data_IF_256162876670
#
_entry.id   IF_256162876670
#
_cell.length_a   1.000
_cell.length_b   1.000
_cell.length_c   1.000
_cell.angle_alpha   90.00
_cell.angle_beta   90.00
_cell.angle_gamma   90.00
#
_symmetry.space_group_name_H-M   'P 1'
#
loop_
_entity.id
_entity.type
_entity.pdbx_description
1 polymer ?
#
# COMPACT_ATOMS: atom_id res chain seq x y z
N UNK A 1 35.03 2.71 36.77
CA UNK A 1 35.48 3.62 35.43
C UNK A 1 34.70 2.34 34.21
N UNK A 2 34.75 0.81 34.61
CA UNK A 2 34.41 0.28 33.94
C UNK A 2 32.79 -0.50 33.79
N UNK A 3 32.25 -0.01 35.05
CA UNK A 3 30.82 -0.61 35.34
C UNK A 3 30.15 0.52 34.70
N UNK A 4 30.28 1.78 34.44
CA UNK A 4 29.27 2.66 33.99
C UNK A 4 29.42 2.40 32.18
N UNK A 5 30.15 2.41 31.88
CA UNK A 5 30.68 2.25 30.49
C UNK A 5 29.71 0.90 29.87
N UNK A 6 29.69 -0.58 30.48
CA UNK A 6 28.86 -1.25 30.12
C UNK A 6 27.44 -1.10 30.35
N UNK A 7 26.52 0.06 31.20
CA UNK A 7 25.44 0.41 31.19
C UNK A 7 24.90 1.40 29.98
N UNK A 8 25.69 1.98 29.59
CA UNK A 8 25.36 3.08 28.96
C UNK A 8 25.63 2.13 27.45
N UNK A 9 26.55 1.14 27.21
CA UNK A 9 26.26 0.11 26.11
C UNK A 9 24.97 -0.54 25.51
N UNK A 10 24.73 -1.16 26.73
CA UNK A 10 23.29 -2.22 26.92
C UNK A 10 22.09 -0.82 26.94
N UNK A 11 22.24 0.27 27.13
CA UNK A 11 21.28 1.61 27.24
C UNK A 11 21.33 1.41 25.59
N UNK A 12 22.67 1.89 24.44
CA UNK A 12 22.55 2.45 23.34
C UNK A 12 21.77 1.49 22.17
N UNK A 13 22.42 -0.40 23.17
CA UNK A 13 22.02 -1.38 22.29
C UNK A 13 19.88 -1.78 22.73
N UNK A 14 19.65 -0.95 23.21
CA UNK A 14 18.01 -1.11 23.60
C UNK A 14 17.50 0.32 23.20
N UNK A 15 18.30 1.02 22.66
CA UNK A 15 17.59 2.19 22.07
C UNK A 15 17.55 2.11 20.32
N UNK A 16 18.63 1.43 19.94
CA UNK A 16 18.92 1.23 18.91
C UNK A 16 17.36 -0.23 18.45
N UNK A 17 17.24 -1.04 19.12
CA UNK A 17 16.57 -1.74 19.28
C UNK A 17 14.74 -1.07 19.19
N UNK A 18 14.40 0.03 19.36
CA UNK A 18 13.40 0.72 19.23
C UNK A 18 13.25 1.33 17.91
N UNK A 19 12.87 0.67 16.83
CA UNK A 19 12.84 0.91 15.59
C UNK A 19 11.50 2.07 15.43
N UNK A 20 11.67 2.88 14.93
CA UNK A 20 10.43 3.57 14.78
C UNK A 20 10.17 3.37 13.42
N UNK A 21 9.03 2.34 12.79
CA UNK A 21 8.62 2.26 11.63
C UNK A 21 7.64 3.65 11.24
N UNK A 22 8.08 4.41 10.29
CA UNK A 22 6.86 5.59 9.71
C UNK A 22 6.06 4.83 9.19
N UNK A 23 4.93 5.31 9.41
CA UNK A 23 3.76 4.88 8.22
C UNK A 23 3.82 5.19 6.89
N UNK A 24 3.73 3.84 6.31
CA UNK A 24 3.69 4.21 4.80
C UNK A 24 2.37 5.28 4.46
N UNK A 25 2.27 6.61 3.49
CA UNK A 25 1.31 6.77 3.01
C UNK A 25 1.05 7.11 1.64
N UNK A 26 0.05 5.48 1.20
CA UNK A 26 -0.35 5.54 -0.08
C UNK A 26 -0.86 6.69 -1.00
N UNK A 27 -0.06 6.77 -2.31
CA UNK A 27 -1.01 7.51 -2.99
C UNK A 27 -2.13 6.74 -3.65
N UNK A 28 -3.07 8.29 -3.17
CA UNK A 28 -4.87 8.06 -3.22
C UNK A 28 -4.67 8.36 -4.90
N UNK A 29 -5.40 7.71 -5.89
CA UNK A 29 -5.83 8.30 -7.34
C UNK A 29 -7.32 7.27 -7.36
N UNK A 30 -8.24 8.39 -7.36
CA UNK A 30 -9.88 8.40 -7.52
C UNK A 30 -10.59 8.78 -9.33
N UNK A 31 -10.70 7.44 -10.39
CA UNK A 31 -11.09 7.50 -11.37
C UNK A 31 -12.77 7.28 -11.23
N UNK A 32 -13.43 8.66 -12.09
CA UNK A 32 -14.69 8.81 -11.92
C UNK A 32 -14.93 8.37 -13.41
N UNK A 33 -15.67 7.68 -13.60
CA UNK A 33 -16.77 7.99 -15.39
C UNK A 33 -18.06 8.14 -14.69
N UNK A 34 -18.48 9.06 -15.83
CA UNK A 34 -19.95 9.88 -15.42
C UNK A 34 -20.79 8.55 -16.46
N UNK A 35 -21.75 8.45 -16.20
CA UNK A 35 -22.85 7.03 -16.39
C UNK A 35 -22.17 5.75 -17.41
N UNK A 36 -21.07 5.42 -16.95
CA UNK A 36 -20.71 4.16 -16.87
C UNK A 36 -21.62 2.92 -16.13
N UNK A 37 -22.03 2.40 -16.34
CA UNK A 37 -23.04 1.22 -15.89
C UNK A 37 -22.41 -0.22 -15.69
N UNK A 38 -22.37 -1.31 -15.11
CA UNK A 38 -22.05 -2.37 -14.65
C UNK A 38 -21.89 -3.23 -16.07
N UNK A 39 -23.00 -3.07 -16.99
CA UNK A 39 -23.00 -3.14 -18.40
C UNK A 39 -21.68 -3.44 -19.39
N UNK A 40 -21.31 -2.18 -19.04
CA UNK A 40 -20.03 -1.43 -19.77
C UNK A 40 -18.63 -1.88 -19.82
N UNK A 41 -18.43 -2.62 -18.50
CA UNK A 41 -17.17 -2.85 -18.68
C UNK A 41 -16.84 -4.95 -18.66
N UNK A 42 -16.07 -5.31 -18.87
CA UNK A 42 -15.41 -6.31 -19.47
C UNK A 42 -15.46 -7.19 -18.06
N UNK A 43 -14.70 -6.91 -17.32
CA UNK A 43 -14.59 -7.68 -16.05
C UNK A 43 -16.51 -8.00 -15.55
N UNK A 44 -17.17 -7.23 -15.74
CA UNK A 44 -18.50 -7.16 -15.15
C UNK A 44 -19.25 -7.97 -16.31
N UNK A 45 -18.68 -8.84 -17.56
CA UNK A 45 -19.58 -9.53 -18.49
C UNK A 45 -19.80 -8.75 -19.80
N UNK A 46 -19.39 -7.64 -19.77
CA UNK A 46 -19.32 -7.35 -21.01
C UNK A 46 -18.54 -7.60 -22.51
N UNK A 47 -19.34 -8.14 -23.05
CA UNK A 47 -18.61 -8.77 -24.72
C UNK A 47 -18.55 -8.44 -25.59
N UNK A 48 -18.50 -6.74 -26.09
CA UNK A 48 -18.67 -5.75 -27.21
C UNK A 48 -17.98 -4.59 -26.60
N UNK A 49 -17.43 -3.53 -25.36
CA UNK A 49 -16.91 -2.63 -24.73
C UNK A 49 -15.63 -3.79 -24.78
N UNK A 50 -14.35 -2.91 -24.94
CA UNK A 50 -12.84 -3.08 -24.86
C UNK A 50 -12.74 -2.38 -23.49
N UNK A 51 -12.21 -2.65 -22.37
CA UNK A 51 -11.78 -2.26 -21.11
C UNK A 51 -10.26 -2.78 -20.78
N UNK A 52 -9.50 -2.62 -20.96
CA UNK A 52 -8.22 -3.48 -21.07
C UNK A 52 -7.80 -3.01 -19.92
N UNK A 53 -7.48 -1.72 -19.47
CA UNK A 53 -6.97 -1.01 -17.89
C UNK A 53 -7.78 -1.37 -17.11
N UNK A 54 -8.88 -1.50 -17.15
CA UNK A 54 -10.22 -1.47 -15.92
C UNK A 54 -10.30 -2.88 -15.67
N UNK A 55 -10.05 -3.78 -16.63
CA UNK A 55 -10.36 -5.14 -16.65
C UNK A 55 -8.78 -5.63 -16.03
N UNK A 56 -7.51 -4.93 -15.88
CA UNK A 56 -6.36 -5.40 -15.72
C UNK A 56 -6.01 -4.86 -13.80
N UNK A 57 -6.91 -3.85 -13.91
CA UNK A 57 -7.08 -3.63 -12.75
C UNK A 57 -7.74 -4.25 -11.53
N UNK A 58 -9.16 -4.30 -12.47
CA UNK A 58 -9.73 -5.35 -11.70
C UNK A 58 -9.19 -6.76 -11.30
N UNK A 59 -8.55 -7.30 -11.80
CA UNK A 59 -7.87 -8.34 -11.91
C UNK A 59 -6.29 -8.23 -10.71
N UNK A 60 -5.87 -7.13 -10.81
CA UNK A 60 -5.20 -6.93 -9.43
C UNK A 60 -5.22 -6.99 -8.31
N UNK A 61 -6.90 -5.98 -8.06
CA UNK A 61 -7.34 -5.22 -6.97
C UNK A 61 -8.35 -6.02 -6.24
N UNK A 62 -9.36 -5.26 -5.82
CA UNK A 62 -10.62 -6.03 -5.29
C UNK A 62 -11.34 -4.41 -5.26
#
# INVERSE_FOLDING_TARGET
>A
MVLGVKHIIILLLVFSALGVSAVERPNILIILTDDQGTIDANCYGSTDLRTPNIDRLAATGV
#
